data_IF_352729370836
#
_entry.id   IF_352729370836
#
_cell.length_a   1.000
_cell.length_b   1.000
_cell.length_c   1.000
_cell.angle_alpha   90.00
_cell.angle_beta   90.00
_cell.angle_gamma   90.00
#
_symmetry.space_group_name_H-M   'P 1'
#
loop_
_entity.id
_entity.type
_entity.pdbx_description
1 polymer ?
#
# COMPACT_ATOMS: atom_id res chain seq x y z
N UNK A 1 32.03 -13.92 42.06
CA UNK A 1 31.90 -13.21 41.35
C UNK A 1 31.48 -13.20 40.27
N UNK A 2 31.63 -14.59 39.38
CA UNK A 2 31.12 -14.73 37.79
C UNK A 2 29.84 -14.57 37.20
N UNK A 3 29.50 -15.57 38.32
CA UNK A 3 27.82 -16.11 37.22
C UNK A 3 27.55 -15.46 37.47
N UNK A 4 26.75 -13.98 38.39
CA UNK A 4 26.00 -13.10 38.52
C UNK A 4 25.99 -12.05 37.20
N UNK A 5 27.25 -12.40 37.10
CA UNK A 5 27.77 -11.08 36.01
C UNK A 5 27.72 -11.70 34.36
N UNK A 6 27.59 -13.47 33.98
CA UNK A 6 27.30 -14.17 33.30
C UNK A 6 25.73 -14.17 33.01
N UNK A 7 24.78 -14.22 33.94
CA UNK A 7 23.03 -14.04 33.49
C UNK A 7 22.46 -12.37 33.45
N UNK A 8 23.76 -11.15 33.93
CA UNK A 8 23.45 -10.13 33.66
C UNK A 8 23.08 -9.81 31.76
N UNK A 9 24.24 -10.12 31.74
CA UNK A 9 24.82 -10.28 30.15
C UNK A 9 24.02 -10.98 29.35
N UNK A 10 23.61 -12.08 29.51
CA UNK A 10 22.15 -12.80 28.61
C UNK A 10 21.09 -12.11 28.71
N UNK A 11 20.64 -11.73 30.06
CA UNK A 11 19.50 -10.55 30.63
C UNK A 11 19.32 -9.41 29.17
N UNK A 12 20.02 -9.04 29.06
CA UNK A 12 20.78 -7.23 28.74
C UNK A 12 20.37 -7.66 27.01
N UNK A 13 21.03 -8.96 26.77
CA UNK A 13 21.02 -9.67 25.37
C UNK A 13 20.02 -10.06 24.90
N UNK A 14 18.95 -10.54 26.13
CA UNK A 14 17.70 -10.99 25.09
C UNK A 14 16.61 -9.74 24.89
N UNK A 15 16.71 -8.88 26.08
CA UNK A 15 16.21 -7.46 25.87
C UNK A 15 16.51 -6.82 24.58
N UNK A 16 17.52 -6.88 24.25
CA UNK A 16 18.23 -5.85 23.03
C UNK A 16 17.07 -7.02 22.02
N UNK A 17 17.73 -7.71 21.87
CA UNK A 17 16.94 -8.51 20.78
C UNK A 17 14.88 -8.82 21.07
N UNK A 18 14.59 -8.57 22.02
CA UNK A 18 13.35 -8.55 21.51
C UNK A 18 12.84 -6.97 21.40
N UNK A 19 13.82 -6.02 21.82
CA UNK A 19 13.54 -4.36 21.61
C UNK A 19 13.69 -4.37 20.36
N UNK A 20 14.50 -5.38 19.26
CA UNK A 20 14.94 -5.38 17.72
C UNK A 20 13.51 -5.90 17.41
N UNK A 21 12.79 -6.84 17.46
CA UNK A 21 11.99 -7.87 17.07
C UNK A 21 10.72 -6.75 17.29
N UNK A 22 10.47 -5.88 18.04
CA UNK A 22 9.54 -5.21 18.14
C UNK A 22 9.71 -4.10 16.84
N UNK A 23 10.86 -3.39 17.46
CA UNK A 23 11.21 -2.74 16.27
C UNK A 23 11.01 -2.88 14.72
N UNK A 24 11.25 -4.19 14.06
CA UNK A 24 11.08 -4.29 13.17
C UNK A 24 9.35 -4.82 12.66
N UNK A 25 8.61 -4.71 13.40
CA UNK A 25 7.02 -5.55 13.49
C UNK A 25 6.41 -4.35 13.01
N UNK A 26 6.95 -3.14 14.10
CA UNK A 26 5.94 -1.79 13.57
C UNK A 26 6.38 -1.01 12.51
N UNK A 27 7.43 -0.96 11.88
CA UNK A 27 7.54 -1.05 10.27
C UNK A 27 7.53 -1.81 9.42
N UNK A 28 6.79 -2.93 9.71
CA UNK A 28 6.20 -3.73 8.74
C UNK A 28 4.99 -3.71 8.32
N UNK A 29 4.13 -2.51 8.96
CA UNK A 29 2.50 -2.59 8.24
C UNK A 29 2.72 -1.32 7.10
N UNK A 30 3.89 -0.75 7.23
CA UNK A 30 3.95 0.66 5.80
C UNK A 30 5.37 0.86 5.64
N UNK A 31 6.15 0.13 4.63
CA UNK A 31 7.11 0.53 4.20
C UNK A 31 7.28 2.05 4.15
N UNK A 32 8.40 3.02 4.72
CA UNK A 32 7.92 4.61 4.44
C UNK A 32 8.72 4.99 2.73
N UNK A 33 7.46 5.59 2.23
CA UNK A 33 7.60 6.14 0.69
C UNK A 33 7.14 4.60 -0.45
N UNK A 34 5.88 4.15 0.58
CA UNK A 34 5.31 3.81 -0.34
C UNK A 34 3.55 3.10 0.33
N UNK A 35 2.55 3.16 -0.40
CA UNK A 35 1.08 2.41 0.11
C UNK A 35 1.13 1.27 -0.41
N UNK A 36 0.47 0.30 0.54
CA UNK A 36 0.27 -1.00 0.49
C UNK A 36 -0.81 -1.21 0.97
N UNK A 37 -1.74 -2.82 0.10
CA UNK A 37 -2.57 -3.26 0.31
C UNK A 37 -3.14 -4.28 -0.62
N UNK A 38 -4.31 -5.36 -0.91
CA UNK A 38 -4.81 -6.16 -1.21
C UNK A 38 -5.59 -5.97 -2.20
N UNK A 39 -5.20 -6.98 -3.49
CA UNK A 39 -6.14 -7.26 -4.26
C UNK A 39 -6.10 -8.82 -4.13
N UNK A 40 -7.01 -9.02 -4.57
CA UNK A 40 -7.59 -10.62 -4.11
C UNK A 40 -6.89 -11.63 -3.07
N UNK A 41 -6.54 -11.08 -1.96
CA UNK A 41 -5.32 -11.83 -1.09
C UNK A 41 -4.08 -11.57 -1.68
N UNK A 42 -3.51 -10.97 -2.53
CA UNK A 42 -2.09 -10.87 -2.87
C UNK A 42 -2.05 -9.38 -1.93
N UNK A 43 -0.87 -8.77 -1.73
CA UNK A 43 -0.11 -7.33 -1.23
C UNK A 43 0.31 -7.16 -2.24
N UNK A 44 -0.06 -5.71 -2.92
CA UNK A 44 0.69 -4.72 -3.51
C UNK A 44 1.12 -3.84 -3.03
N UNK A 45 2.84 -3.45 -3.29
CA UNK A 45 2.93 -2.25 -2.69
C UNK A 45 3.86 -1.00 -4.03
N UNK A 46 3.44 -0.07 -3.87
CA UNK A 46 3.39 0.59 -4.72
C UNK A 46 4.50 1.97 -4.01
N UNK A 47 5.05 2.83 -5.23
CA UNK A 47 5.94 4.20 -4.32
C UNK A 47 4.70 4.48 -4.18
N UNK A 48 4.88 5.70 -2.59
CA UNK A 48 3.78 6.60 -2.66
C UNK A 48 3.91 8.09 -3.92
N UNK A 49 4.86 8.36 -4.54
CA UNK A 49 4.88 9.03 -5.50
C UNK A 49 4.08 8.87 -6.87
N UNK A 50 3.37 7.45 -7.02
CA UNK A 50 2.66 7.31 -8.25
C UNK A 50 0.87 7.29 -7.38
N UNK A 51 0.74 7.37 -6.25
CA UNK A 51 -0.09 7.30 -6.39
C UNK A 51 -1.19 8.92 -6.14
N UNK A 52 -2.00 8.51 -6.75
CA UNK A 52 -2.64 10.09 -6.74
C UNK A 52 -4.01 10.07 -5.81
N UNK A 53 -3.89 11.47 -5.28
CA UNK A 53 -5.07 12.02 -4.01
C UNK A 53 -4.65 10.91 -3.01
N UNK A 54 -5.16 9.62 -3.25
CA UNK A 54 -5.08 8.58 -2.09
C UNK A 54 -5.32 7.14 -2.43
N UNK A 55 -4.88 6.14 -1.64
CA UNK A 55 -5.22 4.58 -2.27
C UNK A 55 -6.72 5.03 -1.43
N UNK A 56 -8.44 4.10 -2.05
CA UNK A 56 -9.10 3.60 -1.52
C UNK A 56 -9.36 2.37 -0.69
N UNK A 57 -9.40 2.16 0.44
CA UNK A 57 -9.44 1.02 1.04
C UNK A 57 -11.19 0.33 1.35
N UNK A 58 -11.48 -0.83 1.23
CA UNK A 58 -12.82 -1.48 1.57
C UNK A 58 -13.21 -0.88 3.12
N UNK A 59 -14.53 -0.24 3.23
CA UNK A 59 -15.35 0.18 4.06
C UNK A 59 -16.19 1.49 3.86
N UNK A 60 -15.84 2.72 4.23
CA UNK A 60 -16.51 4.15 3.99
C UNK A 60 -16.26 4.74 3.12
N UNK A 61 -16.77 4.75 2.01
CA UNK A 61 -16.36 6.17 1.12
C UNK A 61 -15.57 6.89 1.25
N UNK A 62 -14.53 7.79 -0.01
CA UNK A 62 -14.03 9.12 0.73
C UNK A 62 -14.98 10.03 1.20
N UNK A 63 -16.23 10.13 0.51
CA UNK A 63 -17.11 11.04 0.71
C UNK A 63 -17.49 11.20 2.55
N UNK A 64 -17.37 10.21 3.22
CA UNK A 64 -17.81 9.73 4.48
C UNK A 64 -17.01 10.42 5.45
N UNK A 65 -17.44 10.62 6.61
CA UNK A 65 -16.43 11.52 7.44
C UNK A 65 -15.64 10.19 7.96
N UNK A 66 -16.39 9.33 8.28
CA UNK A 66 -15.81 7.87 8.75
C UNK A 66 -14.68 7.40 7.93
N UNK A 67 -14.54 7.51 6.83
CA UNK A 67 -13.11 6.81 5.71
C UNK A 67 -11.99 7.22 6.72
N UNK A 68 -11.45 8.16 7.11
CA UNK A 68 -10.33 8.20 8.33
C UNK A 68 -10.52 6.63 9.24
N UNK A 69 -11.00 6.32 9.25
CA UNK A 69 -11.70 5.27 10.51
C UNK A 69 -10.93 3.64 9.38
N UNK A 70 -11.27 3.60 8.11
CA UNK A 70 -11.40 2.19 7.48
C UNK A 70 -9.59 1.99 7.74
N UNK A 71 -10.01 0.86 7.75
CA UNK A 71 -8.29 -0.26 7.65
C UNK A 71 -7.54 0.24 6.56
N UNK A 72 -6.12 0.00 6.56
CA UNK A 72 -5.31 0.52 6.01
C UNK A 72 -4.17 -0.28 5.91
N UNK A 73 -2.88 -0.48 5.06
CA UNK A 73 -2.12 -0.99 5.07
C UNK A 73 -2.18 -2.37 4.27
N UNK A 74 -1.23 -3.20 4.42
CA UNK A 74 -1.03 -4.50 3.56
C UNK A 74 -1.69 -5.34 4.16
N UNK A 75 -2.31 -5.26 5.29
CA UNK A 75 -3.96 -6.44 5.10
C UNK A 75 -4.89 -5.88 5.22
N UNK A 76 -5.23 -4.63 4.83
CA UNK A 76 -6.41 -3.98 3.93
C UNK A 76 -6.87 -4.34 2.60
N UNK A 77 -7.87 -4.61 2.24
CA UNK A 77 -7.85 -4.75 0.64
C UNK A 77 -8.29 -3.11 0.07
N UNK A 78 -7.64 -2.99 -1.03
CA UNK A 78 -7.85 -1.82 -1.73
C UNK A 78 -9.51 -2.11 -2.54
N UNK A 79 -10.26 -0.86 -2.45
CA UNK A 79 -11.36 -0.43 -3.20
C UNK A 79 -11.09 0.12 -4.43
N UNK A 80 -9.99 0.79 -4.32
CA UNK A 80 -9.86 1.78 -5.78
C UNK A 80 -8.40 2.51 -5.38
N UNK A 81 -7.20 2.20 -5.86
CA UNK A 81 -5.87 2.41 -6.52
C UNK A 81 -5.77 2.78 -7.49
N UNK A 82 -5.65 4.57 -7.52
CA UNK A 82 -5.43 5.44 -8.33
C UNK A 82 -4.15 5.93 -8.52
N UNK A 83 -3.36 5.57 -9.81
CA UNK A 83 -2.11 6.36 -9.75
C UNK A 83 -2.46 7.63 -11.05
N UNK A 84 -1.29 8.17 -11.11
CA UNK A 84 -0.63 9.02 -12.17
C UNK A 84 0.55 9.20 -12.54
N UNK A 85 1.28 8.97 -13.53
CA UNK A 85 2.64 8.73 -14.04
C UNK A 85 2.64 9.94 -15.55
N UNK A 86 3.92 9.80 -15.70
CA UNK A 86 4.09 10.93 -17.05
C UNK A 86 4.02 9.89 -18.49
N UNK A 87 3.63 10.23 -19.59
CA UNK A 87 3.78 9.62 -20.59
C UNK A 87 4.70 9.71 -21.73
N UNK A 88 5.51 9.46 -22.48
CA UNK A 88 5.33 7.83 -22.54
C UNK A 88 6.51 7.16 -21.09
N UNK A 89 7.42 7.43 -20.76
CA UNK A 89 8.23 7.34 -19.63
C UNK A 89 7.62 6.93 -18.79
N UNK A 90 6.20 6.84 -18.16
CA UNK A 90 5.57 5.53 -17.17
C UNK A 90 6.55 6.36 -15.68
N UNK A 91 7.44 8.02 -15.61
CA UNK A 91 7.47 8.23 -13.85
C UNK A 91 6.38 8.58 -13.12
N UNK A 92 7.03 8.26 -11.76
CA UNK A 92 6.14 8.94 -11.07
C UNK A 92 5.75 10.15 -11.11
N UNK A 93 4.84 11.11 -10.75
CA UNK A 93 4.72 12.58 -11.07
C UNK A 93 5.61 12.97 -10.40
N UNK A 94 6.40 13.73 -10.15
CA UNK A 94 6.98 14.82 -9.22
C UNK A 94 6.80 16.01 -10.07
N UNK A 95 5.62 17.09 -9.39
CA UNK A 95 5.86 18.14 -9.22
C UNK A 95 6.03 18.70 -10.95
N UNK A 96 5.11 19.68 -11.31
CA UNK A 96 5.00 20.98 -12.31
C UNK A 96 5.53 21.00 -13.62
N UNK A 97 5.18 19.86 -14.68
CA UNK A 97 5.91 20.59 -15.86
C UNK A 97 4.32 20.78 -16.81
N UNK A 98 4.32 21.80 -16.97
CA UNK A 98 3.33 21.96 -17.78
C UNK A 98 2.76 21.08 -19.63
N UNK A 99 4.29 21.12 -19.44
CA UNK A 99 4.38 20.30 -21.25
C UNK A 99 4.06 18.65 -20.47
N UNK A 100 4.34 17.45 -20.06
CA UNK A 100 4.05 16.79 -19.56
C UNK A 100 2.69 16.00 -20.09
N UNK A 101 2.98 15.36 -20.39
CA UNK A 101 1.68 14.44 -21.38
C UNK A 101 1.32 13.36 -19.98
N UNK A 102 -0.20 13.06 -19.12
CA UNK A 102 0.04 12.64 -18.07
C UNK A 102 -0.94 11.33 -18.31
N UNK A 103 -0.97 10.04 -17.90
CA UNK A 103 -1.79 9.18 -17.52
C UNK A 103 -2.28 8.80 -16.34
N UNK A 104 -3.89 8.62 -15.94
CA UNK A 104 -4.51 7.88 -15.09
C UNK A 104 -4.34 6.61 -15.12
N UNK A 105 -4.30 5.77 -14.29
CA UNK A 105 -4.55 4.51 -14.35
C UNK A 105 -4.94 4.15 -12.54
N UNK A 106 -6.81 3.44 -12.76
CA UNK A 106 -7.20 2.87 -11.79
C UNK A 106 -7.07 1.55 -11.66
N UNK A 107 -6.62 1.47 -10.80
CA UNK A 107 -6.65 -0.25 -10.22
C UNK A 107 -8.01 -0.75 -9.67
N UNK A 108 -8.79 -1.96 -9.59
CA UNK A 108 -10.12 -2.04 -9.18
C UNK A 108 -10.38 -3.50 -8.97
N UNK A 109 -10.52 -4.26 -8.06
CA UNK A 109 -10.88 -5.75 -7.99
C UNK A 109 -11.64 -5.55 -8.66
N UNK A 110 -11.47 -7.13 -9.70
CA UNK A 110 -12.96 -7.56 -10.61
C UNK A 110 -13.59 -8.36 -10.29
N UNK A 111 -14.67 -7.86 -9.67
CA UNK A 111 -15.88 -8.55 -9.24
C UNK A 111 -16.55 -9.24 -9.79
N UNK A 112 -16.49 -9.93 -10.96
CA UNK A 112 -17.25 -10.73 -11.98
C UNK A 112 -16.50 -11.25 -12.50
N UNK A 113 -16.75 -12.38 -13.47
CA UNK A 113 -16.12 -12.88 -14.39
C UNK A 113 -15.97 -12.52 -15.54
N UNK A 114 -14.40 -11.96 -16.35
CA UNK A 114 -13.55 -11.69 -16.85
C UNK A 114 -14.49 -11.62 -18.29
N UNK A 115 -15.06 -12.58 -18.73
CA UNK A 115 -15.72 -13.33 -20.18
C UNK A 115 -16.83 -12.37 -19.92
N UNK A 116 -17.57 -11.81 -19.25
CA UNK A 116 -18.79 -11.22 -19.11
C UNK A 116 -18.58 -9.24 -19.47
N UNK A 117 -17.29 -8.85 -18.35
CA UNK A 117 -17.17 -7.38 -18.94
C UNK A 117 -16.52 -7.34 -20.52
N UNK A 118 -15.97 -8.44 -21.12
CA UNK A 118 -15.43 -7.73 -22.52
C UNK A 118 -16.51 -8.61 -23.34
N UNK A 119 -17.47 -9.52 -23.20
CA UNK A 119 -18.52 -9.36 -24.19
C UNK A 119 -19.06 -8.29 -24.11
N UNK A 120 -20.01 -7.24 -22.74
CA UNK A 120 -20.21 -6.23 -23.18
C UNK A 120 -19.54 -4.96 -23.76
N UNK A 121 -18.55 -4.96 -23.85
CA UNK A 121 -17.45 -4.51 -24.82
C UNK A 121 -17.70 -4.38 -26.02
N UNK A 122 -17.51 -6.03 -26.56
CA UNK A 122 -17.71 -5.86 -28.10
C UNK A 122 -18.81 -5.67 -28.58
N UNK A 123 -20.20 -5.27 -27.85
CA UNK A 123 -21.50 -4.67 -28.52
C UNK A 123 -21.63 -3.42 -29.12
N UNK A 124 -19.59 -2.73 -28.73
CA UNK A 124 -20.29 -1.26 -29.01
C UNK A 124 -19.27 -0.95 -29.47
N UNK A 125 -18.62 -1.77 -30.13
CA UNK A 125 -17.17 -1.54 -31.59
C UNK A 125 -17.76 -1.92 -32.56
#
# INVERSE_FOLDING_TARGET
>A
MEFGVFINYIFKLIINVFLLLISINVYAENRPGFVCGQFNKNIIEIPSEYVFLFAEYEGYSYFDPRFIENKKGCEANFRILPMRMSWPDLKPFSEVSHDVKMIEVYVEPLNSDPEKYFSHKKIYT
#
